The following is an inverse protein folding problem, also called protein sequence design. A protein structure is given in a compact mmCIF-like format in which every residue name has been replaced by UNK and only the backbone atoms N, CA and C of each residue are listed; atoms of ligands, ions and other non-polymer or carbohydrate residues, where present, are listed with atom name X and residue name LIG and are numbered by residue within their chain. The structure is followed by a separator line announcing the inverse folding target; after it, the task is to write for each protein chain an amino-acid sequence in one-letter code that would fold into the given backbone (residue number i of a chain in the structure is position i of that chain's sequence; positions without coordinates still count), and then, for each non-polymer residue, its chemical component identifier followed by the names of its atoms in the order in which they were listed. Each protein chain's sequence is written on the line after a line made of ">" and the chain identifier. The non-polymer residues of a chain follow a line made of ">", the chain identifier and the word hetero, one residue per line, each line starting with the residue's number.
data_IF_280970638948
#
_entry.id   IF_280970638948
#
_cell.length_a   1.000
_cell.length_b   1.000
_cell.length_c   1.000
_cell.angle_alpha   90.00
_cell.angle_beta   90.00
_cell.angle_gamma   90.00
#
_symmetry.space_group_name_H-M   'P 1'
#
loop_
_entity.id
_entity.type
_entity.pdbx_description
1 polymer ?
#
# COMPACT_ATOMS: atom_id res chain seq x y z
N UNK A 1 24.84 12.96 -8.82
CA UNK A 1 24.83 12.13 -8.02
C UNK A 1 24.39 10.85 -8.81
N UNK A 2 24.56 9.86 -8.27
CA UNK A 2 24.35 8.58 -9.41
C UNK A 2 23.84 7.97 -8.83
N UNK A 3 22.82 6.97 -9.71
CA UNK A 3 22.60 5.48 -8.63
C UNK A 3 24.24 4.40 -9.41
N UNK A 4 23.81 3.44 -8.37
CA UNK A 4 24.72 2.24 -8.82
C UNK A 4 24.76 1.61 -10.44
N UNK A 5 23.71 1.95 -10.80
CA UNK A 5 23.35 1.83 -12.33
C UNK A 5 23.99 3.17 -12.78
N UNK A 6 24.88 3.76 -12.50
CA UNK A 6 25.25 5.21 -13.11
C UNK A 6 24.17 6.31 -13.77
N UNK A 7 23.04 5.91 -13.44
CA UNK A 7 21.62 6.70 -13.65
C UNK A 7 21.32 8.12 -12.91
N UNK A 8 21.41 8.93 -13.06
CA UNK A 8 21.06 10.21 -12.30
C UNK A 8 19.57 10.31 -11.48
N UNK A 9 19.58 10.30 -10.04
CA UNK A 9 18.40 10.07 -9.34
C UNK A 9 17.26 11.08 -9.62
N UNK A 10 16.04 10.62 -9.60
CA UNK A 10 14.71 11.61 -9.61
C UNK A 10 15.07 12.65 -8.42
N UNK A 11 14.43 13.68 -9.17
CA UNK A 11 14.03 14.64 -8.49
C UNK A 11 13.97 14.60 -6.99
N UNK A 12 12.39 13.65 -6.82
CA UNK A 12 11.94 13.28 -5.50
C UNK A 12 12.69 12.82 -4.50
N UNK A 13 14.08 11.75 -4.99
CA UNK A 13 14.56 11.21 -4.39
C UNK A 13 15.66 12.34 -3.77
N UNK A 14 16.14 13.03 -4.62
CA UNK A 14 17.40 14.50 -3.97
C UNK A 14 16.57 15.40 -2.87
N UNK A 15 15.15 15.52 -3.31
CA UNK A 15 14.63 16.04 -1.60
C UNK A 15 14.31 15.75 -0.77
N UNK A 16 13.82 13.99 -0.60
CA UNK A 16 13.90 13.24 0.10
C UNK A 16 15.17 13.23 1.09
N UNK A 17 16.14 12.83 0.23
CA UNK A 17 17.42 13.18 1.17
C UNK A 17 17.90 14.16 1.80
N UNK A 18 17.40 15.48 1.02
CA UNK A 18 17.33 17.33 2.23
C UNK A 18 16.63 16.80 3.05
N UNK A 19 15.46 15.84 3.38
CA UNK A 19 14.47 15.90 4.02
C UNK A 19 15.12 15.07 5.37
N UNK A 20 15.46 13.72 4.73
CA UNK A 20 16.20 13.13 5.17
C UNK A 20 17.22 13.27 6.37
N UNK A 21 18.43 14.28 5.79
CA UNK A 21 19.50 15.00 6.44
C UNK A 21 18.54 16.04 7.18
N UNK A 22 17.94 16.56 7.24
CA UNK A 22 17.22 17.79 7.78
C UNK A 22 16.69 17.31 9.22
N UNK A 23 16.32 16.59 8.85
CA UNK A 23 15.60 15.17 10.21
C UNK A 23 16.20 15.17 10.86
N UNK A 24 17.25 14.17 10.70
CA UNK A 24 18.63 13.26 10.93
C UNK A 24 19.63 14.90 12.37
N UNK A 25 19.59 15.87 11.49
CA UNK A 25 20.74 16.66 12.50
C UNK A 25 19.38 17.64 13.19
N UNK A 26 18.51 17.76 12.92
CA UNK A 26 17.40 18.15 14.33
C UNK A 26 17.18 17.16 15.12
N UNK A 27 17.24 15.74 14.95
CA UNK A 27 16.75 14.80 15.81
C UNK A 27 18.48 14.74 16.86
N UNK A 28 19.69 15.17 16.61
CA UNK A 28 20.48 15.06 16.82
C UNK A 28 21.67 16.39 17.44
N UNK A 29 21.28 17.04 16.63
CA UNK A 29 21.83 18.55 17.05
C UNK A 29 20.89 18.81 18.44
N UNK A 30 21.66 19.55 19.30
CA UNK A 30 21.41 19.60 20.89
C UNK A 30 20.88 21.61 21.00
N UNK A 31 21.86 22.04 19.84
CA UNK A 31 21.50 23.90 19.10
C UNK A 31 20.45 23.52 18.69
N UNK A 32 19.73 24.80 18.61
CA UNK A 32 18.89 25.17 17.62
C UNK A 32 18.56 24.35 16.44
N UNK A 33 17.05 24.14 16.28
CA UNK A 33 16.52 23.77 14.85
C UNK A 33 17.28 24.23 13.58
N UNK A 34 18.07 23.39 12.73
CA UNK A 34 18.59 23.64 11.59
C UNK A 34 17.36 24.10 10.89
N UNK A 35 17.17 24.77 9.68
CA UNK A 35 16.86 24.01 8.55
C UNK A 35 17.44 24.58 7.13
N UNK A 36 17.61 23.30 6.72
CA UNK A 36 18.43 23.04 5.43
C UNK A 36 17.39 23.81 4.29
N UNK A 37 16.04 23.67 4.57
CA UNK A 37 15.23 24.14 3.13
C UNK A 37 15.46 25.94 3.36
N UNK A 38 15.85 26.73 4.54
CA UNK A 38 16.38 27.79 4.20
C UNK A 38 17.22 28.25 3.26
N UNK A 39 16.87 28.15 2.08
CA UNK A 39 17.51 28.73 1.03
C UNK A 39 18.65 29.99 0.60
N UNK A 40 18.43 30.78 1.95
CA UNK A 40 19.31 32.30 2.11
C UNK A 40 20.25 31.39 2.93
N UNK A 41 19.98 30.79 4.41
CA UNK A 41 21.08 30.00 5.10
C UNK A 41 22.08 29.22 4.30
N UNK A 42 21.64 28.61 3.73
CA UNK A 42 22.57 28.28 2.86
C UNK A 42 22.12 27.89 1.47
N UNK A 43 22.72 29.04 0.75
CA UNK A 43 22.76 29.69 -0.71
C UNK A 43 23.66 28.47 -1.40
N UNK A 44 24.94 28.85 -1.15
CA UNK A 44 25.67 27.44 -1.54
C UNK A 44 24.85 26.04 -2.03
N UNK A 45 24.61 25.52 -0.94
CA UNK A 45 24.15 24.37 -1.20
C UNK A 45 22.57 24.42 -2.42
N UNK A 46 22.03 24.91 -1.85
CA UNK A 46 21.00 25.17 -2.88
C UNK A 46 21.07 26.02 -4.13
N UNK A 47 22.29 26.45 -4.79
CA UNK A 47 22.54 27.14 -6.07
C UNK A 47 22.99 25.43 -6.66
N UNK A 48 23.51 25.07 -6.14
CA UNK A 48 23.82 23.40 -6.95
C UNK A 48 23.21 22.58 -7.10
N UNK A 49 22.09 22.65 -6.06
CA UNK A 49 20.78 22.03 -6.26
C UNK A 49 19.86 22.34 -7.13
N UNK A 50 19.49 23.16 -7.01
CA UNK A 50 18.62 23.97 -8.24
C UNK A 50 18.99 23.83 -9.66
N UNK A 51 20.50 23.81 -9.85
CA UNK A 51 21.34 23.46 -10.96
C UNK A 51 21.21 21.69 -11.28
N UNK A 52 21.19 21.24 -10.53
CA UNK A 52 20.93 19.68 -10.58
C UNK A 52 20.03 18.87 -10.81
N UNK A 53 18.65 19.99 -9.94
CA UNK A 53 17.40 19.75 -9.94
C UNK A 53 16.90 20.19 -11.84
N UNK A 54 17.18 21.29 -12.26
CA UNK A 54 17.17 21.51 -13.14
C UNK A 54 17.59 20.36 -14.55
N UNK A 55 19.04 20.33 -14.22
CA UNK A 55 19.41 18.90 -15.27
C UNK A 55 18.36 17.68 -15.17
N UNK A 56 18.04 17.41 -13.80
CA UNK A 56 17.63 16.26 -13.71
C UNK A 56 16.03 16.68 -14.36
N UNK A 57 15.37 17.58 -14.62
CA UNK A 57 14.12 18.22 -15.36
C UNK A 57 14.08 17.86 -16.47
N UNK A 58 15.61 18.28 -17.00
CA UNK A 58 15.77 19.01 -18.97
C UNK A 58 15.86 17.19 -19.39
N UNK A 59 15.82 16.16 -18.30
CA UNK A 59 15.87 14.76 -18.25
C UNK A 59 14.05 14.13 -18.54
N UNK A 60 13.42 14.95 -18.35
CA UNK A 60 12.15 14.34 -18.38
C UNK A 60 11.87 13.62 -16.68
N UNK A 61 12.83 13.23 -16.31
CA UNK A 61 13.30 12.56 -14.82
C UNK A 61 12.40 12.92 -13.48
N UNK A 62 11.87 14.48 -14.12
CA UNK A 62 10.86 15.35 -13.09
C UNK A 62 9.44 14.61 -12.71
N UNK A 63 9.27 13.80 -13.94
CA UNK A 63 7.49 13.22 -13.95
C UNK A 63 7.17 12.07 -13.46
N UNK A 64 6.76 11.88 -12.20
CA UNK A 64 6.05 10.72 -11.49
C UNK A 64 4.87 10.13 -12.27
N UNK A 65 4.70 9.56 -13.68
CA UNK A 65 3.63 8.89 -14.17
C UNK A 65 3.45 7.82 -12.80
N UNK A 66 1.84 8.05 -12.33
CA UNK A 66 1.63 7.18 -11.74
C UNK A 66 1.53 5.82 -12.04
N UNK A 67 1.34 4.74 -11.03
CA UNK A 67 1.14 3.36 -12.10
C UNK A 67 -0.07 3.43 -12.95
N UNK A 68 -0.04 3.12 -14.14
CA UNK A 68 -1.06 3.03 -15.04
C UNK A 68 -2.23 2.28 -14.41
N UNK A 69 -3.46 2.24 -13.99
CA UNK A 69 -4.30 1.95 -13.73
C UNK A 69 -4.72 0.82 -15.10
N UNK A 70 -5.00 -0.50 -14.52
CA UNK A 70 -5.52 -1.53 -14.74
C UNK A 70 -7.08 -1.14 -15.60
N UNK A 71 -6.60 -1.85 -17.51
CA UNK A 71 -7.79 -1.10 -18.16
C UNK A 71 -8.90 -2.42 -18.10
N UNK A 72 -10.07 -2.41 -18.13
CA UNK A 72 -11.20 -3.26 -18.19
C UNK A 72 -11.03 -4.70 -18.80
N UNK A 73 -10.57 -4.56 -19.92
CA UNK A 73 -9.98 -5.89 -20.94
C UNK A 73 -8.56 -6.57 -19.82
N UNK A 74 -7.93 -5.78 -19.07
CA UNK A 74 -6.88 -6.21 -18.59
C UNK A 74 -7.66 -7.42 -17.38
N UNK A 75 -8.59 -6.61 -16.36
CA UNK A 75 -9.40 -7.25 -15.46
C UNK A 75 -10.03 -8.36 -15.53
N UNK A 76 -10.78 -8.43 -17.13
CA UNK A 76 -11.47 -9.59 -17.56
C UNK A 76 -10.74 -10.49 -17.89
N UNK A 77 -9.29 -10.38 -18.43
CA UNK A 77 -8.43 -11.42 -18.69
C UNK A 77 -7.54 -11.73 -17.66
N UNK A 78 -7.41 -11.50 -16.44
CA UNK A 78 -7.00 -11.50 -14.65
C UNK A 78 -8.01 -12.86 -14.39
N UNK A 79 -9.69 -12.32 -14.72
CA UNK A 79 -10.61 -12.78 -13.77
C UNK A 79 -11.18 -14.70 -14.70
N UNK A 80 -10.56 -14.33 -16.48
CA UNK A 80 -10.67 -15.70 -17.07
C UNK A 80 -9.27 -16.61 -16.86
N UNK A 81 -8.65 -16.35 -16.13
CA UNK A 81 -6.90 -16.86 -15.57
C UNK A 81 -6.86 -17.89 -14.79
N UNK A 82 -6.40 -19.29 -15.10
CA UNK A 82 -6.39 -19.82 -13.91
C UNK A 82 -6.06 -19.93 -12.63
N UNK A 83 -5.42 -18.88 -12.54
CA UNK A 83 -4.49 -18.41 -11.19
C UNK A 83 -5.87 -17.86 -10.07
N UNK A 84 -6.85 -16.93 -10.96
CA UNK A 84 -8.16 -17.01 -10.00
C UNK A 84 -9.05 -18.03 -9.50
N UNK A 85 -8.63 -19.39 -10.13
CA UNK A 85 -9.77 -20.21 -9.84
C UNK A 85 -10.11 -20.56 -8.67
N UNK A 86 -11.41 -20.20 -7.86
CA UNK A 86 -12.01 -20.18 -6.73
C UNK A 86 -12.09 -22.01 -5.92
N UNK A 87 -11.77 -23.02 -6.89
CA UNK A 87 -12.11 -24.00 -6.36
C UNK A 87 -10.70 -25.08 -6.05
N UNK A 88 -9.40 -24.09 -6.08
CA UNK A 88 -8.39 -24.53 -5.28
C UNK A 88 -7.94 -23.79 -4.17
N UNK A 89 -7.55 -24.23 -3.18
CA UNK A 89 -7.07 -23.36 -1.70
C UNK A 89 -6.01 -21.59 -2.61
N UNK A 90 -5.45 -21.57 -3.08
CA UNK A 90 -4.84 -20.86 -3.65
C UNK A 90 -5.25 -20.08 -4.56
N UNK A 91 -6.16 -20.13 -5.18
CA UNK A 91 -6.76 -19.40 -6.43
C UNK A 91 -7.95 -19.03 -5.30
N UNK A 92 -8.43 -19.41 -4.60
CA UNK A 92 -9.46 -18.56 -3.40
C UNK A 92 -8.61 -17.76 -3.13
N UNK A 93 -7.89 -17.62 -2.29
CA UNK A 93 -6.90 -17.04 -1.74
C UNK A 93 -6.82 -15.78 -2.59
N UNK A 94 -6.30 -16.26 -3.86
CA UNK A 94 -5.88 -14.80 -4.93
C UNK A 94 -6.91 -14.40 -5.31
N UNK A 95 -8.03 -15.00 -5.76
CA UNK A 95 -9.33 -14.20 -6.06
C UNK A 95 -9.97 -13.34 -4.73
N UNK A 96 -9.73 -13.60 -3.36
CA UNK A 96 -10.23 -12.44 -2.72
C UNK A 96 -9.50 -11.79 -2.21
N UNK A 97 -7.64 -11.93 -2.59
CA UNK A 97 -6.81 -10.60 -2.98
C UNK A 97 -7.27 -10.26 -3.66
N UNK A 98 -7.02 -10.29 -5.22
CA UNK A 98 -8.04 -9.28 -6.08
C UNK A 98 -9.01 -8.38 -5.64
N UNK A 99 -10.12 -9.13 -5.37
CA UNK A 99 -11.08 -8.07 -5.40
C UNK A 99 -11.27 -7.07 -4.05
N UNK A 100 -10.14 -7.65 -2.67
CA UNK A 100 -10.09 -6.28 -1.85
C UNK A 100 -9.28 -5.57 -2.46
N UNK A 101 -8.41 -6.01 -3.20
CA UNK A 101 -7.35 -4.69 -4.20
C UNK A 101 -8.40 -3.77 -5.07
N UNK A 102 -9.17 -4.18 -5.62
CA UNK A 102 -10.13 -3.69 -6.67
C UNK A 102 -11.16 -2.92 -5.85
N UNK A 103 -12.03 -3.74 -5.06
CA UNK A 103 -13.26 -2.25 -3.95
C UNK A 103 -12.67 -2.34 -3.10
N UNK A 104 -11.71 -2.04 -2.23
CA UNK A 104 -11.11 -1.68 -1.36
C UNK A 104 -10.32 -0.66 -1.44
N UNK A 105 -9.88 -1.09 -2.41
CA UNK A 105 -8.43 0.14 -3.38
C UNK A 105 -7.57 0.06 -1.92
N UNK A 106 -6.85 -0.71 -1.16
CA UNK A 106 -5.78 -1.45 0.08
C UNK A 106 -4.56 -1.07 -0.58
N UNK A 107 -3.70 -0.38 -0.04
CA UNK A 107 -2.53 0.26 -0.57
C UNK A 107 -1.10 -1.52 0.07
N UNK A 108 -0.22 -1.80 -0.85
CA UNK A 108 -0.27 -3.24 -0.41
C UNK A 108 0.87 -3.19 1.32
N UNK A 109 0.52 -2.24 1.98
CA UNK A 109 0.74 -2.59 3.96
C UNK A 109 -0.69 -2.73 4.06
N UNK A 110 -1.94 -2.49 3.91
CA UNK A 110 -3.33 -2.09 4.59
C UNK A 110 -3.31 -3.64 3.99
N UNK A 111 -3.00 -4.44 3.27
CA UNK A 111 -3.65 -5.66 3.26
C UNK A 111 -2.72 -6.77 4.03
N UNK A 112 -1.43 -6.60 4.72
CA UNK A 112 -1.03 -7.45 5.66
C UNK A 112 -1.71 -6.96 6.98
N UNK A 113 -2.00 -5.85 7.25
CA UNK A 113 -2.93 -5.10 8.91
C UNK A 113 -4.45 -6.09 8.60
N UNK A 114 -5.04 -6.32 7.60
CA UNK A 114 -6.15 -6.63 7.39
C UNK A 114 -6.50 -8.15 8.09
N UNK A 115 -7.90 -7.87 9.51
CA UNK A 115 -7.60 -9.09 9.83
C UNK A 115 -9.29 -9.58 9.71
N UNK A 116 -9.56 -10.89 9.99
CA UNK A 116 -10.93 -11.54 9.42
C UNK A 116 -12.21 -10.71 10.03
N UNK A 117 -11.71 -10.55 11.78
CA UNK A 117 -12.85 -9.63 12.50
C UNK A 117 -13.19 -8.24 12.14
N UNK A 118 -12.48 -7.43 10.68
CA UNK A 118 -12.72 -6.40 10.01
C UNK A 118 -13.98 -6.46 9.10
N UNK A 119 -14.17 -7.63 8.53
CA UNK A 119 -15.80 -8.24 7.93
C UNK A 119 -16.80 -8.14 8.61
N UNK A 120 -17.64 -7.22 8.17
CA UNK A 120 -19.28 -7.91 9.01
C UNK A 120 -19.81 -7.79 7.86
N UNK A 121 -20.24 -9.26 7.81
CA UNK A 121 -20.95 -9.99 7.01
C UNK A 121 -22.93 -9.53 7.81
N UNK A 122 -23.91 -9.05 6.88
CA UNK A 122 -24.80 -8.67 7.47
C UNK A 122 -25.71 -9.65 7.85
N UNK A 123 -26.26 -9.20 8.41
CA UNK A 123 -27.48 -11.12 9.11
C UNK A 123 -28.23 -11.47 7.91
N UNK A 124 -29.00 -10.95 6.98
CA UNK A 124 -29.19 -11.66 5.77
C UNK A 124 -28.11 -12.00 4.83
N UNK A 125 -27.20 -12.12 5.26
CA UNK A 125 -25.79 -12.57 4.14
C UNK A 125 -26.13 -11.76 2.67
N UNK A 126 -26.57 -10.51 3.34
CA UNK A 126 -26.80 -10.36 1.17
C UNK A 126 -25.36 -8.87 1.54
N UNK A 127 -24.94 -8.53 2.17
CA UNK A 127 -23.76 -7.56 2.29
C UNK A 127 -22.53 -7.86 2.84
N UNK A 128 -21.57 -7.15 2.82
CA UNK A 128 -19.78 -7.59 3.81
C UNK A 128 -19.74 -6.20 3.93
N UNK A 129 -19.29 -5.84 4.97
CA UNK A 129 -19.17 -4.16 5.32
C UNK A 129 -17.16 -4.67 5.67
N UNK A 130 -16.53 -3.54 5.79
CA UNK A 130 -15.54 -4.35 6.23
C UNK A 130 -15.19 -2.57 7.02
N UNK A 131 -14.47 -2.42 8.17
CA UNK A 131 -13.94 -2.03 8.72
C UNK A 131 -12.31 -1.77 9.15
N UNK A 132 -12.20 -0.60 8.53
CA UNK A 132 -10.08 -0.65 8.04
C UNK A 132 -10.00 0.87 9.03
N UNK A 133 -9.13 0.91 10.10
CA UNK A 133 -8.42 1.73 10.70
C UNK A 133 -7.57 2.48 9.84
N UNK A 134 -7.82 3.96 9.73
CA UNK A 134 -6.60 5.00 8.48
C UNK A 134 -5.53 4.72 8.96
N UNK A 135 -4.66 4.16 8.23
CA UNK A 135 -2.86 4.01 7.72
C UNK A 135 -2.46 5.20 7.68
N UNK A 136 -2.52 6.19 7.10
CA UNK A 136 -1.39 7.04 6.93
C UNK A 136 -2.16 8.41 6.15
N UNK A 137 -2.84 8.71 6.72
CA UNK A 137 -3.10 10.65 7.02
C UNK A 137 -4.49 10.59 7.79
N UNK A 138 -3.66 9.78 9.21
CA UNK A 138 -4.48 10.46 10.38
C UNK A 138 -3.93 11.63 10.96
N UNK A 139 -4.60 12.96 10.03
CA UNK A 139 -4.34 13.94 11.08
C UNK A 139 -5.59 13.93 11.63
N UNK A 140 -5.37 13.44 12.97
CA UNK A 140 -6.53 13.17 14.24
C UNK A 140 -6.95 14.32 14.47
N UNK A 141 -8.41 14.31 14.11
CA UNK A 141 -8.83 15.59 15.10
C UNK A 141 -8.81 15.31 16.53
N UNK A 142 -8.97 16.09 17.72
CA UNK A 142 -8.47 16.05 19.16
C UNK A 142 -9.22 14.92 19.69
N UNK A 143 -10.07 14.63 18.78
CA UNK A 143 -11.58 13.35 19.32
C UNK A 143 -10.68 12.11 18.83
N UNK A 144 -9.96 11.65 18.62
CA UNK A 144 -10.01 9.76 18.12
C UNK A 144 -10.64 9.62 16.60
N UNK A 145 -10.36 9.48 15.65
CA UNK A 145 -10.56 8.92 14.41
C UNK A 145 -11.48 7.90 14.64
N UNK A 146 -12.66 7.71 14.15
CA UNK A 146 -13.90 6.43 13.84
C UNK A 146 -12.86 5.77 12.42
N UNK A 147 -12.90 4.05 12.66
CA UNK A 147 -12.49 3.55 11.23
C UNK A 147 -13.65 4.22 10.11
N UNK A 148 -12.82 4.03 8.50
CA UNK A 148 -13.55 3.84 7.26
C UNK A 148 -14.25 2.67 7.30
N UNK A 149 -15.70 2.81 6.97
CA UNK A 149 -16.49 2.08 6.61
C UNK A 149 -16.30 1.95 5.28
N UNK A 150 -15.50 0.95 4.57
CA UNK A 150 -15.57 0.07 2.97
C UNK A 150 -16.94 -0.85 3.30
N UNK A 151 -17.05 -0.78 1.68
CA UNK A 151 -18.25 -1.57 1.05
C UNK A 151 -17.88 -2.59 0.43
N UNK A 152 -18.14 -3.86 -0.07
CA UNK A 152 -17.58 -4.86 -0.89
C UNK A 152 -19.09 -4.21 -1.59
N UNK A 153 -18.72 -4.64 -3.08
CA UNK A 153 -19.78 -4.69 -3.93
C UNK A 153 -20.49 -5.63 -3.87
N UNK A 154 -22.43 -5.05 -3.66
CA UNK A 154 -22.73 -6.31 -3.44
C UNK A 154 -23.73 -6.74 -4.49
N UNK A 155 -22.65 -7.74 -4.90
CA UNK A 155 -22.97 -8.87 -6.37
C UNK A 155 -23.07 -10.43 -5.94
N UNK A 156 -24.00 -11.15 -6.14
CA UNK A 156 -24.17 -12.13 -5.12
C UNK A 156 -23.53 -13.11 -5.65
N UNK A 157 -22.17 -13.75 -6.82
CA UNK A 157 -20.70 -14.12 -7.27
C UNK A 157 -19.73 -13.79 -6.59
N UNK A 158 -19.37 -12.21 -6.11
CA UNK A 158 -18.68 -11.79 -5.43
C UNK A 158 -18.99 -12.62 -3.57
N UNK A 159 -20.15 -11.99 -3.29
CA UNK A 159 -20.18 -12.53 -1.89
C UNK A 159 -20.36 -14.14 -1.68
N UNK A 160 -20.50 -14.77 -2.79
CA UNK A 160 -20.37 -16.28 -2.33
C UNK A 160 -19.09 -16.89 -2.54
N UNK A 161 -18.05 -15.95 -3.04
CA UNK A 161 -16.57 -16.07 -3.01
C UNK A 161 -16.24 -15.76 -1.44
N UNK A 162 -16.53 -14.73 -1.31
CA UNK A 162 -16.34 -14.38 0.41
C UNK A 162 -16.79 -15.17 1.25
N UNK A 163 -18.47 -15.90 1.00
CA UNK A 163 -18.55 -16.93 2.07
C UNK A 163 -17.76 -18.03 1.91
N UNK A 164 -17.21 -18.68 0.45
CA UNK A 164 -16.53 -19.43 0.96
C UNK A 164 -15.45 -19.51 1.26
N UNK A 165 -14.67 -18.24 1.08
CA UNK A 165 -13.26 -18.01 1.58
C UNK A 165 -13.74 -18.14 3.03
N UNK A 166 -14.51 -17.38 3.87
CA UNK A 166 -14.53 -17.56 5.38
C UNK A 166 -15.37 -19.10 5.94
N UNK A 167 -15.84 -19.46 5.44
CA UNK A 167 -15.79 -21.17 5.16
C UNK A 167 -14.77 -22.07 5.19
N UNK A 168 -13.68 -21.48 4.98
CA UNK A 168 -12.93 -22.43 4.67
C UNK A 168 -11.55 -21.81 6.10
N UNK A 169 -11.86 -20.51 6.75
CA UNK A 169 -11.04 -19.86 7.24
C UNK A 169 -11.64 -21.19 8.72
N UNK A 170 -9.83 -21.90 9.28
CA UNK A 170 -10.22 -22.07 11.01
C UNK A 170 -10.44 -21.13 11.46
N UNK A 171 -11.06 -21.90 12.85
CA UNK A 171 -11.78 -21.10 13.85
C UNK A 171 -10.42 -20.53 14.37
N UNK A 172 -9.83 -21.55 15.00
CA UNK A 172 -8.26 -21.07 15.82
C UNK A 172 -7.59 -20.07 15.03
N UNK A 173 -7.63 -19.92 13.39
CA UNK A 173 -6.79 -19.02 12.53
C UNK A 173 -6.15 -18.05 13.18
N UNK A 174 -4.88 -17.87 12.95
CA UNK A 174 -4.42 -16.25 13.24
C UNK A 174 -5.34 -15.03 12.42
N UNK A 175 -5.62 -13.81 13.59
CA UNK A 175 -6.54 -13.26 13.30
C UNK A 175 -6.45 -11.93 11.84
N UNK A 176 -5.01 -12.62 11.11
CA UNK A 176 -5.07 -11.77 9.82
C UNK A 176 -5.67 -12.22 9.13
N UNK A 177 -6.41 -11.68 7.86
CA UNK A 177 -7.12 -12.01 7.16
C UNK A 177 -6.42 -12.80 5.88
N UNK A 178 -5.36 -12.84 5.45
CA UNK A 178 -5.25 -13.97 4.45
C UNK A 178 -3.78 -14.75 5.60
N UNK A 179 -4.60 -16.10 5.07
CA UNK A 179 -4.05 -17.10 6.02
C UNK A 179 -3.02 -17.38 4.99
N UNK A 180 -1.86 -17.81 5.92
CA UNK A 180 -0.14 -18.19 4.78
C UNK A 180 -0.89 -19.53 4.76
N UNK A 181 -0.37 -20.69 4.08
CA UNK A 181 -0.30 -21.99 3.79
C UNK A 181 0.98 -22.02 4.97
N UNK A 182 0.63 -23.36 5.79
CA UNK A 182 1.41 -23.77 7.06
C UNK A 182 2.65 -24.87 6.13
N UNK A 183 3.64 -24.29 5.82
CA UNK A 183 5.05 -24.95 5.82
C UNK A 183 5.85 -25.92 6.68
N UNK A 184 5.61 -26.67 6.98
CA UNK A 184 6.23 -27.36 8.05
C UNK A 184 7.77 -27.33 7.27
N UNK A 185 8.36 -26.30 8.51
CA UNK A 185 9.84 -25.74 8.09
C UNK A 185 11.08 -27.40 8.45
N UNK A 186 10.39 -28.63 8.82
CA UNK A 186 10.64 -29.74 8.99
C UNK A 186 11.14 -30.58 7.58
N UNK A 187 10.59 -30.46 6.74
CA UNK A 187 10.94 -30.88 5.42
C UNK A 187 11.90 -30.89 4.81
N UNK A 188 13.36 -30.71 5.25
CA UNK A 188 14.66 -30.83 4.88
C UNK A 188 14.46 -32.60 4.11
N UNK A 189 14.51 -32.51 2.94
CA UNK A 189 15.09 -33.13 2.08
C UNK A 189 16.58 -32.99 1.64
#
# INVERSE_FOLDING_TARGET
>A
MKTKNEDDYKSTSVNTCIDALNRHLNQHLVIRPLDLKDRQMFSDLWQILDGKLKDIAEQEKGEISGSDSLFLDEVKLIFNSSILNIDTPIGLLKTVFFYNALFLRLRSREHYILKFNNFKVKVDGSRIEVYIPRSKTNQRDIEGGVDDILKILNHSQIISVYKKYFTKCPVNANPHFYLQEYTDENNKY
#
